data_IF_645633819502
#
_entry.id   IF_645633819502
#
_cell.length_a   1.000
_cell.length_b   1.000
_cell.length_c   1.000
_cell.angle_alpha   90.00
_cell.angle_beta   90.00
_cell.angle_gamma   90.00
#
_symmetry.space_group_name_H-M   'P 1'
#
loop_
_entity.id
_entity.type
_entity.pdbx_description
1 polymer ?
#
# COMPACT_ATOMS: atom_id res chain seq x y z
N UNK A 1 -8.79 6.59 21.97
CA UNK A 1 -9.67 5.93 21.62
C UNK A 1 -11.00 5.29 21.69
N UNK A 2 -11.68 6.00 20.39
CA UNK A 2 -13.41 6.06 20.48
C UNK A 2 -14.01 5.60 18.82
N UNK A 3 -13.15 5.01 18.22
CA UNK A 3 -13.53 4.67 16.99
C UNK A 3 -13.74 3.45 16.20
N UNK A 4 -13.36 2.83 17.48
CA UNK A 4 -13.41 1.07 17.26
C UNK A 4 -14.62 0.53 18.72
N UNK A 5 -15.50 0.22 18.61
CA UNK A 5 -17.00 0.31 19.01
C UNK A 5 -16.86 -1.34 19.44
N UNK A 6 -17.89 -1.77 19.89
CA UNK A 6 -18.18 -3.49 20.25
C UNK A 6 -18.15 -4.10 19.08
N UNK A 7 -18.09 -4.03 17.88
CA UNK A 7 -18.42 -4.78 17.18
C UNK A 7 -17.17 -5.18 16.51
N UNK A 8 -15.67 -4.87 17.02
CA UNK A 8 -14.84 -5.51 17.02
C UNK A 8 -14.58 -6.26 18.02
N UNK A 9 -14.89 -6.12 18.94
CA UNK A 9 -15.14 -6.84 20.47
C UNK A 9 -15.82 -8.52 19.95
N UNK A 10 -17.04 -8.02 19.09
CA UNK A 10 -18.37 -9.33 18.56
C UNK A 10 -16.79 -9.88 17.52
N UNK A 11 -16.48 -9.05 16.63
CA UNK A 11 -15.39 -9.82 15.78
C UNK A 11 -14.41 -10.82 15.81
N UNK A 12 -13.81 -10.36 17.19
CA UNK A 12 -12.51 -11.57 17.91
C UNK A 12 -12.99 -12.44 18.37
N UNK A 13 -14.10 -12.81 19.09
CA UNK A 13 -15.13 -13.86 19.55
C UNK A 13 -15.53 -14.56 18.56
N UNK A 14 -15.93 -14.12 17.26
CA UNK A 14 -16.16 -15.13 15.72
C UNK A 14 -14.73 -15.67 15.67
N UNK A 15 -13.48 -15.35 15.33
CA UNK A 15 -12.47 -15.52 15.43
C UNK A 15 -12.17 -16.85 16.38
N UNK A 16 -12.34 -16.73 17.10
CA UNK A 16 -11.89 -17.50 18.42
C UNK A 16 -13.13 -18.78 18.70
N UNK A 17 -14.22 -18.45 18.26
CA UNK A 17 -14.85 -19.31 17.92
C UNK A 17 -14.67 -20.69 16.94
N UNK A 18 -14.21 -19.63 15.53
CA UNK A 18 -13.62 -20.28 14.53
C UNK A 18 -12.74 -21.02 14.54
N UNK A 19 -11.82 -21.00 15.43
CA UNK A 19 -10.29 -21.72 15.85
C UNK A 19 -10.76 -23.20 16.59
N UNK A 20 -11.81 -22.61 17.67
CA UNK A 20 -12.09 -24.10 18.32
C UNK A 20 -13.06 -24.62 17.56
N UNK A 21 -14.02 -24.03 16.67
CA UNK A 21 -14.45 -25.21 16.03
C UNK A 21 -14.25 -25.68 14.99
N UNK A 22 -12.79 -25.14 14.19
CA UNK A 22 -11.82 -26.22 13.33
C UNK A 22 -11.26 -27.34 13.98
N UNK A 23 -10.97 -26.56 15.16
CA UNK A 23 -10.24 -27.93 15.73
C UNK A 23 -10.43 -29.23 16.36
N UNK A 24 -12.02 -28.91 16.56
CA UNK A 24 -13.00 -29.86 16.56
C UNK A 24 -13.30 -30.55 15.50
N UNK A 25 -13.79 -30.01 14.43
CA UNK A 25 -13.66 -30.48 13.11
C UNK A 25 -12.97 -31.39 12.53
N UNK A 26 -11.33 -31.24 13.33
CA UNK A 26 -10.24 -31.77 12.34
C UNK A 26 -10.30 -32.87 13.55
N UNK A 27 -10.30 -32.99 15.02
CA UNK A 27 -10.67 -34.25 16.00
C UNK A 27 -11.57 -35.46 15.35
N UNK A 28 -12.74 -34.74 15.01
CA UNK A 28 -13.79 -35.51 14.60
C UNK A 28 -13.29 -36.08 13.01
N UNK A 29 -12.82 -35.14 12.13
CA UNK A 29 -12.12 -36.26 11.05
C UNK A 29 -11.11 -36.89 11.03
N UNK A 30 -10.24 -36.78 11.95
CA UNK A 30 -9.46 -37.83 12.31
C UNK A 30 -9.88 -39.20 12.88
N UNK A 31 -11.07 -39.32 14.11
CA UNK A 31 -11.56 -40.15 14.46
C UNK A 31 -13.02 -40.76 13.42
N UNK A 32 -13.70 -40.84 12.70
CA UNK A 32 -14.58 -40.71 11.94
C UNK A 32 -14.32 -40.71 10.22
N UNK A 33 -13.49 -40.21 10.31
CA UNK A 33 -13.04 -40.16 8.20
C UNK A 33 -12.63 -41.05 7.62
N UNK A 34 -12.69 -42.14 6.84
CA UNK A 34 -12.58 -43.12 6.45
C UNK A 34 -11.46 -42.53 5.68
N UNK A 35 -10.06 -43.29 5.22
CA UNK A 35 -9.03 -42.53 5.32
C UNK A 35 -8.44 -42.42 3.81
N UNK A 36 -9.64 -42.69 2.69
CA UNK A 36 -8.58 -43.37 1.41
C UNK A 36 -8.58 -42.28 0.34
N UNK A 37 -9.02 -40.92 0.52
CA UNK A 37 -9.30 -39.91 -0.75
C UNK A 37 -8.20 -38.95 -0.32
N UNK A 38 -7.63 -38.56 -1.20
CA UNK A 38 -6.32 -37.53 -1.61
C UNK A 38 -7.22 -35.86 -0.90
N UNK A 39 -8.60 -35.90 -1.45
CA UNK A 39 -9.24 -34.80 -1.11
C UNK A 39 -8.92 -34.71 0.43
N UNK A 40 -9.38 -35.53 1.55
CA UNK A 40 -9.40 -35.43 2.75
C UNK A 40 -8.07 -34.87 3.06
N UNK A 41 -6.83 -35.25 2.65
CA UNK A 41 -5.44 -34.93 3.04
C UNK A 41 -5.58 -33.20 2.79
N UNK A 42 -6.20 -32.86 2.12
CA UNK A 42 -6.42 -30.94 1.57
C UNK A 42 -7.22 -30.45 2.87
N UNK A 43 -8.25 -30.84 3.72
CA UNK A 43 -9.00 -30.59 4.09
C UNK A 43 -8.21 -30.27 5.73
N UNK A 44 -7.70 -31.44 5.69
CA UNK A 44 -6.76 -31.63 6.85
C UNK A 44 -5.31 -30.63 7.40
N UNK A 45 -5.29 -30.57 6.07
CA UNK A 45 -3.90 -29.43 6.26
C UNK A 45 -4.64 -28.15 6.46
N UNK A 46 -5.65 -27.43 5.81
CA UNK A 46 -6.55 -26.61 6.36
C UNK A 46 -7.02 -26.12 7.25
N UNK A 47 -7.88 -27.09 7.91
CA UNK A 47 -7.92 -27.18 9.59
C UNK A 47 -6.41 -26.89 10.46
N UNK A 48 -5.72 -27.30 9.99
CA UNK A 48 -4.08 -27.05 10.08
C UNK A 48 -3.92 -25.50 10.22
N UNK A 49 -3.92 -24.93 9.32
CA UNK A 49 -4.13 -23.66 8.98
C UNK A 49 -4.81 -22.65 9.65
N UNK A 50 -5.91 -23.05 9.86
CA UNK A 50 -6.78 -22.09 10.64
C UNK A 50 -6.11 -22.04 12.04
N UNK A 51 -5.71 -22.81 12.82
CA UNK A 51 -4.43 -23.04 14.22
C UNK A 51 -3.97 -21.83 13.63
N UNK A 52 -3.10 -21.20 12.56
CA UNK A 52 -1.91 -20.28 12.74
C UNK A 52 -2.76 -18.75 12.23
N UNK A 53 -4.46 -19.28 12.40
CA UNK A 53 -5.04 -17.83 12.89
C UNK A 53 -4.75 -17.34 14.38
N UNK A 54 -4.16 -18.50 15.36
CA UNK A 54 -4.05 -18.27 16.25
C UNK A 54 -2.99 -16.91 16.75
N UNK A 55 -1.97 -16.74 15.89
CA UNK A 55 -1.12 -15.84 15.64
C UNK A 55 -1.72 -14.31 15.20
N UNK A 56 -2.44 -14.30 14.67
CA UNK A 56 -3.35 -12.93 14.50
C UNK A 56 -3.97 -12.51 16.41
N UNK A 57 -3.89 -13.35 17.19
CA UNK A 57 -3.98 -12.89 18.40
C UNK A 57 -2.25 -12.60 19.32
N UNK A 58 -1.68 -12.70 18.71
CA UNK A 58 -0.13 -12.25 18.78
C UNK A 58 0.04 -10.71 18.29
N UNK A 59 -0.63 -10.87 17.66
CA UNK A 59 -0.85 -9.50 16.57
C UNK A 59 -1.74 -8.56 17.69
N UNK A 60 -2.69 -9.12 17.91
CA UNK A 60 -4.02 -8.38 18.43
C UNK A 60 -2.96 -7.90 19.88
N UNK A 61 -2.45 -8.75 20.68
CA UNK A 61 -1.75 -8.52 22.16
C UNK A 61 -0.72 -7.39 21.57
N UNK A 62 0.38 -7.54 20.83
CA UNK A 62 1.42 -6.56 20.53
C UNK A 62 0.68 -5.14 20.41
N UNK A 63 -0.68 -5.23 19.13
CA UNK A 63 -1.43 -3.90 19.07
C UNK A 63 -1.91 -3.34 19.98
N UNK A 64 -2.14 -3.74 21.35
CA UNK A 64 -2.54 -3.73 22.42
C UNK A 64 -1.92 -2.98 23.45
N UNK A 65 -0.58 -3.07 23.35
CA UNK A 65 0.70 -2.15 23.84
C UNK A 65 0.55 -1.08 23.86
N UNK A 66 1.16 -0.40 24.88
CA UNK A 66 1.27 1.11 24.98
C UNK A 66 2.33 1.33 23.39
N UNK A 67 2.84 2.17 22.51
CA UNK A 67 3.55 1.72 21.50
C UNK A 67 4.02 3.43 21.38
N UNK A 68 3.99 4.06 22.75
CA UNK A 68 4.95 5.34 23.13
C UNK A 68 5.68 5.48 22.26
N UNK A 69 7.10 4.27 22.38
CA UNK A 69 8.52 4.45 22.10
C UNK A 69 8.23 4.71 20.49
N UNK A 70 7.48 4.54 19.60
CA UNK A 70 7.27 4.61 18.06
C UNK A 70 7.35 6.05 17.93
N UNK A 71 6.98 6.82 19.23
CA UNK A 71 7.09 8.35 18.57
C UNK A 71 8.73 9.06 18.94
N UNK A 72 9.44 8.67 19.84
CA UNK A 72 10.71 8.63 19.99
C UNK A 72 11.64 9.06 18.64
N UNK A 73 12.37 10.13 19.04
CA UNK A 73 13.40 10.36 17.83
C UNK A 73 14.36 9.36 17.62
N UNK A 74 14.64 8.61 18.22
CA UNK A 74 15.40 7.19 18.45
C UNK A 74 14.86 6.17 17.19
N UNK A 75 13.10 6.08 17.33
CA UNK A 75 12.59 5.37 16.32
C UNK A 75 12.55 5.82 14.86
N UNK A 76 12.22 7.25 14.99
CA UNK A 76 12.09 8.01 13.84
C UNK A 76 13.11 7.94 12.66
N UNK A 77 14.30 8.44 13.65
CA UNK A 77 16.13 8.09 12.81
C UNK A 77 16.17 6.84 12.52
N UNK A 78 16.04 5.90 13.40
CA UNK A 78 16.01 4.39 12.56
C UNK A 78 15.48 4.45 11.04
N UNK A 79 13.93 4.64 11.54
CA UNK A 79 13.01 5.15 9.77
C UNK A 79 13.42 5.38 8.83
N UNK A 80 14.34 6.94 8.88
CA UNK A 80 14.89 7.52 8.42
C UNK A 80 16.17 6.92 7.57
N UNK A 81 16.86 5.97 8.47
CA UNK A 81 17.94 5.40 7.84
C UNK A 81 17.53 4.30 7.05
N UNK A 82 16.21 3.51 7.22
CA UNK A 82 15.31 2.58 6.62
C UNK A 82 15.30 2.72 5.23
N UNK A 83 14.45 4.17 4.94
CA UNK A 83 14.37 4.94 3.80
C UNK A 83 14.79 5.13 3.42
N UNK A 84 16.28 6.00 4.00
CA UNK A 84 17.15 6.20 2.87
C UNK A 84 17.84 4.78 2.71
N UNK A 85 18.49 3.66 2.84
CA UNK A 85 18.55 2.47 2.62
C UNK A 85 18.33 1.66 1.47
N UNK A 86 16.68 2.12 1.67
CA UNK A 86 15.86 2.03 0.56
C UNK A 86 16.18 2.49 -0.88
N UNK A 87 16.04 3.69 -0.62
CA UNK A 87 16.48 4.25 -2.14
C UNK A 87 17.47 4.45 -2.84
N UNK A 88 18.58 4.11 -2.31
CA UNK A 88 19.82 3.51 -2.40
C UNK A 88 19.86 2.28 -3.02
N UNK A 89 18.98 1.12 -2.44
CA UNK A 89 18.88 -0.39 -2.79
C UNK A 89 17.86 -0.12 -4.34
N UNK A 90 17.31 1.07 -4.92
CA UNK A 90 15.92 0.64 -5.54
C UNK A 90 17.09 1.65 -6.88
N UNK A 91 17.88 2.48 -6.56
CA UNK A 91 19.41 2.68 -7.47
C UNK A 91 20.01 1.74 -8.20
N UNK A 92 20.17 0.67 -6.99
CA UNK A 92 21.46 0.18 -7.34
C UNK A 92 20.39 -1.42 -8.04
N UNK A 93 18.79 -1.66 -7.80
CA UNK A 93 18.46 -2.49 -8.90
C UNK A 93 17.89 -2.16 -10.46
N UNK A 94 17.99 -0.55 -10.71
CA UNK A 94 18.39 0.03 -11.74
C UNK A 94 18.99 -0.28 -12.84
N UNK A 95 20.59 -0.04 -11.96
CA UNK A 95 21.45 -0.54 -12.20
C UNK A 95 21.98 -1.87 -12.69
N UNK A 96 21.78 -2.59 -11.90
CA UNK A 96 22.33 -3.99 -11.83
C UNK A 96 20.67 -5.09 -12.23
N UNK A 97 20.40 -4.75 -13.36
CA UNK A 97 19.20 -5.39 -13.43
C UNK A 97 19.58 -6.91 -14.15
N UNK A 98 20.57 -7.53 -13.67
CA UNK A 98 20.63 -8.92 -14.05
C UNK A 98 20.35 -9.87 -13.05
N UNK A 99 19.67 -11.48 -14.34
CA UNK A 99 19.03 -12.19 -13.57
C UNK A 99 19.08 -12.87 -12.06
N UNK A 100 20.94 -13.23 -11.90
CA UNK A 100 21.11 -13.73 -10.86
C UNK A 100 21.36 -12.82 -9.80
N UNK A 101 21.08 -11.64 -9.60
CA UNK A 101 21.19 -10.71 -8.32
C UNK A 101 19.40 -10.54 -7.56
N UNK A 102 18.79 -11.02 -8.81
CA UNK A 102 17.04 -11.04 -8.27
C UNK A 102 17.15 -11.08 -6.88
N UNK A 103 17.44 -12.69 -6.64
CA UNK A 103 17.09 -13.30 -5.22
C UNK A 103 17.21 -11.98 -4.53
N UNK A 104 18.65 -11.54 -3.79
CA UNK A 104 18.95 -11.02 -2.65
C UNK A 104 17.89 -9.50 -2.77
N UNK A 105 17.62 -8.59 -3.58
CA UNK A 105 16.65 -7.52 -3.84
C UNK A 105 15.29 -8.17 -3.38
N UNK A 106 15.15 -9.35 -3.67
CA UNK A 106 13.72 -9.97 -3.19
C UNK A 106 13.87 -10.10 -1.93
N UNK A 107 14.62 -10.81 -1.11
CA UNK A 107 14.82 -10.99 0.29
C UNK A 107 14.92 -9.63 1.03
N UNK A 108 15.45 -8.59 1.04
CA UNK A 108 16.01 -7.14 1.28
C UNK A 108 14.47 -6.60 0.96
N UNK A 109 13.99 -6.49 -0.39
CA UNK A 109 12.61 -5.46 -0.45
C UNK A 109 11.44 -6.29 0.43
N UNK A 110 11.22 -7.45 1.00
CA UNK A 110 10.67 -8.28 2.28
C UNK A 110 10.57 -7.68 3.24
N UNK A 111 11.95 -7.57 3.59
CA UNK A 111 12.27 -7.03 5.13
C UNK A 111 11.87 -5.83 4.87
N UNK A 112 12.15 -4.91 3.95
CA UNK A 112 11.99 -3.68 4.11
C UNK A 112 10.37 -3.03 4.37
N UNK A 113 9.78 -4.22 3.19
CA UNK A 113 8.13 -4.00 3.38
C UNK A 113 7.64 -4.29 4.67
N UNK A 114 7.91 -5.24 5.44
CA UNK A 114 7.82 -5.47 6.84
C UNK A 114 8.42 -4.27 7.72
N UNK A 115 9.03 -3.89 7.96
CA UNK A 115 9.74 -2.32 8.51
C UNK A 115 8.97 -1.32 8.46
N UNK A 116 7.66 -0.85 6.89
CA UNK A 116 6.96 -0.04 6.71
C UNK A 116 5.68 -0.23 7.21
N UNK A 117 5.29 -2.02 6.92
CA UNK A 117 4.06 -2.11 7.93
C UNK A 117 3.79 -2.09 8.85
N UNK A 118 4.90 -2.54 9.71
CA UNK A 118 5.03 -2.24 10.83
C UNK A 118 5.04 -0.96 11.17
N UNK A 119 5.56 0.03 11.08
CA UNK A 119 5.29 1.59 10.74
C UNK A 119 4.15 2.16 11.00
N UNK A 120 3.70 1.87 10.05
CA UNK A 120 2.22 2.33 9.21
C UNK A 120 1.32 1.53 10.43
N UNK A 121 1.57 0.13 10.89
CA UNK A 121 0.69 -0.21 11.92
C UNK A 121 0.39 0.51 12.86
N UNK A 122 1.61 0.88 13.82
CA UNK A 122 1.94 1.51 15.06
C UNK A 122 1.03 2.81 14.94
N UNK A 123 1.10 3.43 13.50
CA UNK A 123 0.92 5.10 13.43
C UNK A 123 -0.40 4.92 13.29
N UNK A 124 -1.25 4.23 12.44
CA UNK A 124 -2.09 3.94 12.32
C UNK A 124 -3.27 3.71 13.46
N UNK A 125 -2.50 2.91 14.67
CA UNK A 125 -3.27 2.44 16.10
C UNK A 125 -3.30 3.54 16.94
N UNK A 126 -2.24 3.95 16.71
CA UNK A 126 -1.95 5.62 17.93
C UNK A 126 -3.04 6.66 17.30
N UNK A 127 -3.02 7.05 16.28
CA UNK A 127 -3.96 8.30 15.44
C UNK A 127 -5.69 7.81 15.74
N UNK A 128 -5.45 6.18 15.31
CA UNK A 128 -6.85 5.82 14.56
C UNK A 128 -7.31 6.36 13.58
N UNK A 129 -8.32 6.42 13.24
CA UNK A 129 -9.81 7.44 11.85
C UNK A 129 -8.99 8.62 11.98
N UNK A 130 -8.41 9.34 13.04
CA UNK A 130 -8.02 10.27 13.08
C UNK A 130 -6.54 10.68 12.03
N UNK A 131 -5.91 9.94 12.25
CA UNK A 131 -4.45 9.44 11.12
C UNK A 131 -4.91 10.13 9.42
N UNK A 132 -6.40 10.21 9.21
CA UNK A 132 -6.37 9.99 8.07
C UNK A 132 -7.14 11.84 7.78
N UNK A 133 -7.52 12.64 8.61
CA UNK A 133 -8.77 13.74 8.66
C UNK A 133 -7.74 14.92 9.62
N UNK A 134 -7.02 14.30 10.38
CA UNK A 134 -6.22 15.61 11.62
C UNK A 134 -4.47 15.35 11.33
N UNK A 135 -4.45 16.68 10.59
CA UNK A 135 -3.02 16.76 10.44
C UNK A 135 -3.21 18.03 9.10
N UNK A 136 -2.08 18.54 9.01
CA UNK A 136 -1.65 19.15 7.66
C UNK A 136 -1.04 18.45 6.68
N UNK A 137 -0.72 17.38 7.17
CA UNK A 137 -0.35 16.56 6.10
C UNK A 137 -1.38 14.91 5.84
N UNK A 138 -2.60 15.93 5.56
CA UNK A 138 -3.56 14.23 5.34
C UNK A 138 -3.31 13.32 3.94
N UNK A 139 -2.72 14.06 2.97
CA UNK A 139 -2.43 13.32 2.01
C UNK A 139 -1.49 12.64 1.71
N UNK A 140 -0.32 12.95 2.36
CA UNK A 140 0.62 12.10 2.91
C UNK A 140 0.45 10.77 3.67
N UNK A 141 -0.08 10.94 3.99
CA UNK A 141 -0.18 9.58 5.30
C UNK A 141 -1.16 8.83 4.34
N UNK A 142 -2.28 9.20 3.41
CA UNK A 142 -3.28 8.68 2.83
C UNK A 142 -2.20 7.55 1.80
N UNK A 143 -0.62 8.62 1.27
CA UNK A 143 0.18 7.67 0.01
C UNK A 143 0.71 7.01 0.77
N UNK A 144 1.19 7.08 2.19
CA UNK A 144 1.47 6.17 2.84
C UNK A 144 1.14 4.65 3.05
N UNK A 145 -0.19 4.99 3.49
CA UNK A 145 -1.19 3.62 3.51
C UNK A 145 -1.30 3.30 2.24
N UNK A 146 -1.72 3.89 1.17
CA UNK A 146 -1.72 3.16 -0.28
C UNK A 146 -0.29 2.76 -0.76
N UNK A 147 1.14 3.03 -0.47
CA UNK A 147 1.95 2.24 -1.07
C UNK A 147 2.32 1.41 -0.05
N UNK A 148 2.42 1.38 1.29
CA UNK A 148 2.46 -0.03 2.07
C UNK A 148 1.24 -0.97 1.87
N UNK A 149 -0.29 -0.61 1.67
CA UNK A 149 -1.21 -1.75 1.13
C UNK A 149 -1.04 -2.23 0.10
N UNK A 150 -0.57 -1.36 -1.12
CA UNK A 150 0.13 -2.06 -2.41
C UNK A 150 0.95 -3.53 -2.48
N UNK A 151 1.91 -2.66 -1.81
CA UNK A 151 3.48 -3.80 -0.99
C UNK A 151 2.14 -5.15 -0.88
N UNK A 152 1.83 -5.15 0.34
CA UNK A 152 1.39 -6.22 1.19
C UNK A 152 0.80 -6.87 0.13
N UNK A 153 -0.42 -6.32 -0.96
CA UNK A 153 -1.31 -6.59 -1.46
C UNK A 153 -0.27 -7.92 -2.46
N UNK A 154 0.42 -6.92 -3.33
CA UNK A 154 1.46 -7.82 -4.73
C UNK A 154 2.25 -8.81 -4.03
N UNK A 155 2.91 -8.56 -2.62
CA UNK A 155 4.16 -9.62 -2.41
C UNK A 155 3.69 -10.50 -1.15
N UNK A 156 2.36 -10.68 -0.39
CA UNK A 156 2.35 -11.12 0.63
C UNK A 156 0.80 -11.77 0.85
N UNK A 157 -0.33 -11.28 0.21
CA UNK A 157 -1.63 -11.37 -0.46
C UNK A 157 -1.74 -12.54 -1.38
N UNK A 158 -0.93 -12.28 -2.45
CA UNK A 158 -0.77 -12.95 -3.52
C UNK A 158 -0.34 -14.24 -3.44
N UNK A 159 1.03 -14.28 -3.07
CA UNK A 159 1.68 -15.08 -2.34
C UNK A 159 0.92 -16.40 -1.31
N UNK A 160 0.32 -15.88 -0.63
CA UNK A 160 -0.80 -16.25 0.35
C UNK A 160 -1.71 -17.44 -0.27
N UNK A 161 -2.37 -16.35 -1.14
CA UNK A 161 -3.58 -17.08 -1.88
C UNK A 161 -3.36 -18.29 -2.54
N UNK A 162 -1.67 -17.73 -3.35
CA UNK A 162 -1.51 -18.85 -4.75
C UNK A 162 -1.15 -19.83 -3.48
N UNK A 163 -0.34 -20.16 -1.89
CA UNK A 163 0.09 -21.10 -1.71
C UNK A 163 -1.10 -21.80 -1.09
N UNK A 164 -1.75 -21.54 -0.98
CA UNK A 164 -4.03 -21.78 0.08
C UNK A 164 -3.98 -22.21 -1.42
N UNK A 165 -4.37 -21.98 -2.64
CA UNK A 165 -4.75 -22.44 -3.60
C UNK A 165 -4.16 -23.73 -3.68
N UNK A 166 -2.99 -23.67 -3.96
CA UNK A 166 -1.93 -24.98 -4.25
C UNK A 166 -2.15 -26.27 -3.42
N UNK A 167 -2.46 -25.60 -1.80
CA UNK A 167 -3.22 -26.82 -0.91
C UNK A 167 -4.36 -27.53 -0.73
N UNK A 168 -4.85 -27.13 -1.61
CA UNK A 168 -6.02 -27.50 -2.00
C UNK A 168 -6.53 -28.14 -3.64
N UNK A 169 -5.30 -28.07 -4.28
CA UNK A 169 -5.48 -28.71 -6.00
C UNK A 169 -6.60 -28.08 -6.54
N UNK A 170 -7.30 -26.85 -5.88
CA UNK A 170 -8.16 -26.00 -6.66
C UNK A 170 -7.54 -25.10 -7.49
N UNK A 171 -7.91 -24.83 -8.50
CA UNK A 171 -7.15 -23.93 -9.41
C UNK A 171 -8.19 -22.91 -10.03
N UNK A 172 -7.55 -22.30 -9.21
CA UNK A 172 -8.21 -21.18 -8.61
C UNK A 172 -8.18 -19.73 -10.36
N UNK A 173 -9.48 -19.84 -11.17
CA UNK A 173 -8.82 -18.89 -12.37
C UNK A 173 -8.58 -17.31 -12.22
N UNK A 174 -9.61 -16.92 -11.01
CA UNK A 174 -9.50 -15.62 -10.99
C UNK A 174 -7.73 -15.26 -10.27
N UNK A 175 -7.32 -16.48 -9.67
CA UNK A 175 -5.86 -16.09 -9.09
C UNK A 175 -5.04 -16.58 -10.20
N UNK A 176 -4.97 -17.15 -11.24
CA UNK A 176 -4.27 -17.20 -12.18
C UNK A 176 -4.41 -16.22 -13.26
N UNK A 177 -5.60 -15.59 -13.52
CA UNK A 177 -5.79 -14.53 -14.08
C UNK A 177 -5.53 -13.26 -13.63
N UNK A 178 -5.34 -13.03 -12.08
CA UNK A 178 -4.69 -12.29 -11.30
C UNK A 178 -3.47 -12.41 -11.39
N UNK A 179 -2.25 -13.25 -11.86
CA UNK A 179 -1.03 -13.11 -12.02
C UNK A 179 -0.68 -13.20 -13.83
N UNK A 180 -1.63 -13.47 -14.42
CA UNK A 180 -1.05 -12.83 -15.39
C UNK A 180 -1.57 -11.04 -16.08
N UNK A 181 -2.35 -10.46 -15.18
CA UNK A 181 -2.20 -9.69 -14.67
C UNK A 181 -0.95 -8.82 -13.62
N UNK A 182 -0.29 -9.96 -13.78
CA UNK A 182 1.11 -9.05 -12.99
C UNK A 182 1.40 -8.79 -13.59
N UNK A 183 1.40 -8.94 -15.46
CA UNK A 183 2.55 -7.93 -16.26
C UNK A 183 1.79 -6.56 -16.04
N UNK A 184 0.32 -6.38 -15.46
CA UNK A 184 -0.27 -5.05 -15.26
C UNK A 184 0.17 -4.52 -13.68
N UNK A 185 0.42 -5.18 -13.19
CA UNK A 185 0.72 -4.79 -11.49
C UNK A 185 2.56 -4.26 -11.51
N UNK A 186 3.29 -4.52 -12.68
CA UNK A 186 4.46 -4.01 -13.19
C UNK A 186 4.64 -2.34 -12.80
N UNK A 187 3.12 -1.94 -12.78
CA UNK A 187 3.23 -0.21 -12.20
C UNK A 187 2.70 0.02 -10.89
N UNK A 188 2.25 -0.84 -10.47
CA UNK A 188 2.07 -1.01 -8.42
C UNK A 188 3.67 -1.05 -8.17
N UNK A 189 4.10 -1.65 -8.87
CA UNK A 189 5.85 -1.62 -8.46
C UNK A 189 6.54 -0.43 -8.89
N UNK A 190 5.93 0.56 -9.33
CA UNK A 190 6.17 1.88 -9.23
C UNK A 190 6.04 2.96 -8.63
N UNK A 191 4.59 2.56 -7.90
CA UNK A 191 4.41 3.39 -7.13
C UNK A 191 5.01 2.93 -5.63
N UNK A 192 5.92 2.13 -5.87
CA UNK A 192 7.13 1.95 -4.67
C UNK A 192 8.16 2.50 -4.73
N UNK A 193 8.56 2.90 -5.84
CA UNK A 193 9.11 4.95 -5.79
C UNK A 193 8.54 5.55 -5.29
N UNK A 194 7.72 5.79 -5.23
CA UNK A 194 6.89 6.77 -4.41
C UNK A 194 7.64 6.77 -2.88
N UNK A 195 7.65 5.75 -2.31
CA UNK A 195 8.45 5.21 -0.62
C UNK A 195 9.38 6.74 -0.67
N UNK A 196 10.35 7.05 -2.19
CA UNK A 196 10.87 8.45 -1.55
C UNK A 196 10.64 9.99 -1.59
N UNK A 197 9.09 9.67 -1.85
CA UNK A 197 8.52 10.70 -1.56
C UNK A 197 8.35 10.97 0.08
N UNK A 198 8.44 10.05 0.77
CA UNK A 198 8.39 9.71 2.28
C UNK A 198 9.85 10.54 2.82
N UNK A 199 10.92 9.68 2.06
CA UNK A 199 12.53 11.19 2.41
C UNK A 199 12.06 12.26 2.32
N UNK A 200 11.31 12.78 1.75
CA UNK A 200 11.27 14.70 1.57
C UNK A 200 10.30 14.77 2.39
N UNK A 201 9.74 14.21 3.18
CA UNK A 201 8.92 14.46 4.18
C UNK A 201 9.53 14.32 5.84
N UNK A 202 10.45 13.35 5.52
CA UNK A 202 10.85 13.09 6.81
C UNK A 202 12.45 14.19 7.16
N UNK A 203 13.26 14.78 6.16
CA UNK A 203 13.75 16.10 6.17
C UNK A 203 13.26 16.82 6.11
N UNK A 204 13.17 17.82 7.26
CA UNK A 204 12.52 19.13 7.41
C UNK A 204 13.01 20.26 5.74
N UNK A 205 14.07 20.33 5.67
CA UNK A 205 14.81 20.99 4.83
C UNK A 205 14.38 20.72 3.08
N UNK A 206 14.10 19.51 3.03
CA UNK A 206 13.27 18.80 1.92
C UNK A 206 11.94 19.17 1.92
N UNK A 207 11.44 18.97 2.89
CA UNK A 207 9.66 19.38 2.89
C UNK A 207 9.47 20.80 2.21
N UNK A 208 10.55 21.56 3.29
CA UNK A 208 10.64 23.33 3.21
C UNK A 208 10.67 23.61 1.86
N UNK A 209 11.86 22.82 0.97
CA UNK A 209 11.98 23.39 -0.39
C UNK A 209 11.03 22.74 -1.20
N UNK A 210 10.73 21.78 -1.08
CA UNK A 210 8.86 21.42 -1.94
C UNK A 210 7.73 21.94 -2.02
N UNK A 211 7.51 22.52 -0.43
CA UNK A 211 6.34 23.50 -0.63
C UNK A 211 6.50 24.63 -1.01
N UNK A 212 8.12 25.18 -0.35
CA UNK A 212 7.91 26.56 -1.50
C UNK A 212 8.19 26.70 -3.02
N UNK A 213 8.14 25.08 -3.80
CA UNK A 213 8.26 25.20 -4.76
C UNK A 213 6.93 24.82 -5.17
N UNK A 214 6.15 24.62 -4.73
CA UNK A 214 4.73 24.07 -5.06
C UNK A 214 4.03 25.47 -4.56
N UNK A 215 4.10 26.33 -3.58
CA UNK A 215 3.62 27.41 -3.63
C UNK A 215 3.81 28.67 -4.72
N UNK A 216 5.30 28.53 -5.23
CA UNK A 216 5.98 29.23 -6.67
C UNK A 216 5.40 28.77 -7.94
N UNK A 217 4.72 27.78 -7.54
CA UNK A 217 4.16 27.46 -9.11
C UNK A 217 2.80 27.39 -8.96
N UNK A 218 2.12 27.82 -8.04
CA UNK A 218 1.00 28.40 -7.90
C UNK A 218 0.51 29.67 -8.24
N UNK A 219 1.72 30.44 -8.22
CA UNK A 219 1.84 31.87 -8.87
C UNK A 219 2.09 31.57 -10.46
N UNK A 220 2.42 30.50 -10.86
CA UNK A 220 2.78 30.48 -12.25
C UNK A 220 1.37 30.13 -12.51
N UNK A 221 0.70 29.52 -12.07
CA UNK A 221 -0.96 29.18 -12.59
C UNK A 221 -1.13 30.72 -12.47
N UNK A 222 -1.88 31.30 -12.08
CA UNK A 222 -2.30 32.27 -12.37
C UNK A 222 -1.53 33.36 -13.74
N UNK A 223 -0.12 33.32 -13.86
CA UNK A 223 0.21 33.95 -15.02
C UNK A 223 -0.10 32.99 -16.28
N UNK A 224 -0.16 31.93 -16.29
CA UNK A 224 -0.44 30.69 -17.29
C UNK A 224 -1.93 31.19 -17.54
N UNK A 225 -3.01 31.48 -17.15
CA UNK A 225 -4.28 31.82 -16.58
C UNK A 225 -4.20 33.59 -17.64
N UNK A 226 -3.94 34.18 -17.23
CA UNK A 226 -3.85 35.41 -17.79
C UNK A 226 -3.40 35.49 -19.09
N UNK A 227 -2.30 34.80 -19.23
CA UNK A 227 -1.88 34.66 -20.33
C UNK A 227 -2.78 33.73 -21.42
N UNK A 228 -3.61 33.01 -21.37
CA UNK A 228 -4.34 32.35 -21.89
C UNK A 228 -5.90 33.15 -22.15
N UNK A 229 -5.75 33.95 -21.39
CA UNK A 229 -7.21 34.84 -21.82
C UNK A 229 -6.60 36.09 -22.85
N UNK A 230 -5.35 36.70 -22.72
CA UNK A 230 -4.73 37.57 -23.71
C UNK A 230 -4.65 36.75 -24.86
N UNK A 231 -4.24 35.56 -25.05
CA UNK A 231 -3.84 34.91 -26.42
C UNK A 231 -5.39 34.80 -26.78
N UNK A 232 -6.33 34.68 -26.33
CA UNK A 232 -8.16 34.43 -26.65
C UNK A 232 -8.55 35.55 -26.86
N UNK A 233 -8.37 36.93 -26.17
CA UNK A 233 -8.90 38.13 -26.73
C UNK A 233 -7.86 38.34 -28.04
N UNK A 234 -6.59 38.04 -28.20
CA UNK A 234 -5.88 38.54 -29.65
C UNK A 234 -6.72 37.56 -30.66
N UNK A 235 -7.05 36.37 -30.19
CA UNK A 235 -7.37 35.42 -31.26
C UNK A 235 -8.70 36.00 -32.10
N UNK A 236 -9.52 35.79 -30.75
CA UNK A 236 -10.83 36.91 -31.32
C UNK A 236 -10.96 38.06 -32.32
N UNK A 237 -10.17 38.85 -31.89
CA UNK A 237 -9.73 40.56 -32.86
C UNK A 237 -9.27 40.10 -33.87
N UNK A 238 -8.33 38.93 -34.24
CA UNK A 238 -7.77 38.85 -35.57
C UNK A 238 -8.91 37.92 -35.97
N UNK A 239 -9.88 36.97 -35.58
CA UNK A 239 -11.02 36.01 -36.19
C UNK A 239 -12.16 36.90 -36.62
N UNK A 240 -12.05 38.60 -36.16
CA UNK A 240 -13.31 39.52 -36.06
C UNK A 240 -13.04 40.44 -37.30
N UNK A 241 -12.01 40.61 -37.00
CA UNK A 241 -10.97 41.76 -38.45
C UNK A 241 -10.85 41.01 -39.55
N UNK A 242 -10.05 39.86 -39.50
CA UNK A 242 -9.98 39.30 -40.72
C UNK A 242 -11.33 38.07 -41.09
N UNK A 243 -11.44 37.71 -40.47
CA UNK A 243 -12.57 36.15 -40.54
C UNK A 243 -13.79 36.57 -40.66
N UNK A 244 -14.32 37.56 -40.87
CA UNK A 244 -15.46 38.42 -40.82
C UNK A 244 -15.47 39.33 -42.20
N UNK A 245 -14.76 39.78 -42.31
CA UNK A 245 -14.02 40.27 -43.51
C UNK A 245 -15.38 41.96 -43.24
N UNK A 246 -14.89 42.62 -42.39
CA UNK A 246 -15.43 44.16 -42.20
C UNK A 246 -14.30 44.99 -42.97
N UNK A 247 -13.40 44.72 -43.95
CA UNK A 247 -12.93 45.32 -44.45
C UNK A 247 -12.36 45.03 -45.93
N UNK A 248 -13.34 44.29 -46.19
CA UNK A 248 -13.72 44.16 -47.60
C UNK A 248 -15.67 44.09 -48.13
N UNK A 249 -16.16 44.84 -47.76
CA UNK A 249 -17.21 45.45 -48.48
C UNK A 249 -17.32 44.47 -50.00
N UNK A 250 -17.97 43.81 -49.99
CA UNK A 250 -18.45 43.23 -51.23
C UNK A 250 -18.29 43.94 -52.56
N UNK A 251 -17.08 43.43 -53.45
CA UNK A 251 -16.85 44.05 -54.22
C UNK A 251 -17.65 43.33 -55.57
#
# INVERSE_FOLDING_TARGET
>A
GLLIGPCTHVWWHWLDLIIIVSGLVDLWMMAFGNHDGPSVLGYLRLLRLVRLARLLKLVRVFLNEDLSWAEGNKFQMFIMVVIFFNAILIGFETDFQSDSQSDCFYWVEQGLLTIFFFELLVRLRHYGCKFFYIHDDWAFNWLDFIIVASGVIDLWILSIVSFVAGLFGVEIPWVNRMWQITVTIRLARLLRVLRLVRLVREIPALYTLVTGILQAMQGISWVFVLALITLYSCALLFTRLIGHRLLLPDS
#
